data_IF_021257338988
#
_entry.id   IF_021257338988
#
_cell.length_a   1.000
_cell.length_b   1.000
_cell.length_c   1.000
_cell.angle_alpha   90.00
_cell.angle_beta   90.00
_cell.angle_gamma   90.00
#
_symmetry.space_group_name_H-M   'P 1'
#
loop_
_entity.id
_entity.type
_entity.pdbx_description
1 polymer ?
#
# COMPACT_ATOMS: atom_id res chain seq x y z
N UNK A 1 -27.13 -5.43 -31.70
CA UNK A 1 -27.53 -3.94 -30.73
C UNK A 1 -28.49 -4.69 -29.42
N UNK A 2 -27.31 -5.09 -28.19
CA UNK A 2 -27.47 -5.24 -27.10
C UNK A 2 -27.37 -4.29 -26.05
N UNK A 3 -28.16 -3.15 -25.68
CA UNK A 3 -27.60 -2.12 -25.00
C UNK A 3 -27.58 -3.23 -23.22
N UNK A 4 -26.06 -3.86 -22.90
CA UNK A 4 -26.22 -3.84 -21.39
C UNK A 4 -26.15 -2.51 -20.61
N UNK A 5 -27.23 -2.73 -19.97
CA UNK A 5 -27.20 -1.40 -18.83
C UNK A 5 -26.11 -1.73 -17.82
N UNK A 6 -25.61 -0.49 -17.99
CA UNK A 6 -24.62 -0.57 -16.75
C UNK A 6 -24.78 -0.31 -15.62
N UNK A 7 -25.45 -1.58 -14.71
CA UNK A 7 -25.72 -1.82 -13.42
C UNK A 7 -23.87 -1.49 -13.12
N UNK A 8 -23.82 -0.20 -12.16
CA UNK A 8 -22.62 -0.63 -11.56
C UNK A 8 -22.76 -1.84 -10.88
N UNK A 9 -21.61 -2.35 -11.05
CA UNK A 9 -21.51 -3.80 -10.52
C UNK A 9 -21.00 -4.18 -9.05
N UNK A 10 -21.62 -4.77 -8.04
CA UNK A 10 -21.29 -4.35 -6.71
C UNK A 10 -20.54 -4.72 -6.74
N UNK A 11 -18.96 -4.53 -5.87
CA UNK A 11 -17.91 -5.13 -6.06
C UNK A 11 -17.30 -5.12 -4.54
N UNK A 12 -16.33 -6.15 -4.30
CA UNK A 12 -16.73 -7.42 -4.09
C UNK A 12 -17.78 -8.12 -4.21
N UNK A 13 -18.57 -9.19 -4.89
CA UNK A 13 -19.04 -10.32 -4.95
C UNK A 13 -19.77 -10.97 -3.77
N UNK A 14 -20.17 -11.81 -3.65
CA UNK A 14 -20.82 -12.36 -2.37
C UNK A 14 -19.75 -13.89 -2.47
N UNK A 15 -19.21 -13.94 -3.15
CA UNK A 15 -17.65 -14.79 -3.28
C UNK A 15 -16.47 -14.11 -3.10
N UNK A 16 -16.21 -12.50 -2.67
CA UNK A 16 -15.33 -12.48 -2.62
C UNK A 16 -14.74 -11.83 -3.86
N UNK A 17 -15.32 -11.84 -5.03
CA UNK A 17 -14.27 -11.57 -6.28
C UNK A 17 -14.49 -9.77 -6.61
N UNK A 18 -14.08 -9.25 -7.33
CA UNK A 18 -13.92 -7.93 -7.90
C UNK A 18 -13.68 -8.61 -9.18
N UNK A 19 -14.96 -8.08 -10.09
CA UNK A 19 -15.42 -9.02 -11.45
C UNK A 19 -14.54 -10.72 -11.19
N UNK A 20 -13.72 -10.92 -11.87
CA UNK A 20 -12.85 -12.69 -11.90
C UNK A 20 -12.06 -12.60 -11.08
N UNK A 21 -11.10 -11.23 -10.49
CA UNK A 21 -10.09 -11.42 -9.17
C UNK A 21 -10.69 -11.44 -7.85
N UNK A 22 -9.45 -11.86 -6.80
CA UNK A 22 -10.15 -11.94 -5.58
C UNK A 22 -10.56 -13.36 -5.08
N UNK A 23 -11.84 -13.81 -4.03
CA UNK A 23 -11.80 -14.87 -3.97
C UNK A 23 -11.04 -15.32 -2.26
N UNK A 24 -11.34 -16.72 -2.17
CA UNK A 24 -10.65 -17.36 -1.21
C UNK A 24 -10.19 -18.42 -1.69
N UNK A 25 -8.70 -18.57 -1.97
CA UNK A 25 -7.97 -19.59 -2.48
C UNK A 25 -6.95 -20.24 -1.46
N UNK A 26 -7.62 -20.52 -0.69
CA UNK A 26 -6.63 -20.98 0.42
C UNK A 26 -7.13 -22.55 1.23
N UNK A 27 -6.29 -23.03 1.66
CA UNK A 27 -6.61 -24.27 2.10
C UNK A 27 -7.75 -24.16 2.98
N UNK A 28 -8.88 -25.37 3.33
CA UNK A 28 -10.07 -25.69 3.83
C UNK A 28 -10.00 -25.25 5.63
N UNK A 29 -9.00 -25.32 6.30
CA UNK A 29 -8.43 -25.40 7.56
C UNK A 29 -8.25 -23.83 7.78
N UNK A 30 -8.30 -22.98 6.94
CA UNK A 30 -8.55 -21.37 7.39
C UNK A 30 -9.84 -20.29 6.72
N UNK A 31 -10.77 -21.74 6.15
CA UNK A 31 -12.13 -21.32 6.02
C UNK A 31 -13.24 -20.65 6.82
N UNK A 32 -13.27 -21.96 8.28
CA UNK A 32 -13.68 -20.64 8.96
C UNK A 32 -12.83 -19.71 9.79
N UNK A 33 -11.94 -19.39 10.22
CA UNK A 33 -11.14 -18.31 10.45
C UNK A 33 -11.30 -17.08 9.22
N UNK A 34 -11.72 -17.27 8.17
CA UNK A 34 -12.02 -15.91 7.17
C UNK A 34 -13.51 -15.72 7.52
N UNK A 35 -13.98 -16.52 7.80
CA UNK A 35 -15.75 -16.84 8.13
C UNK A 35 -16.38 -16.09 9.02
N UNK A 36 -15.31 -16.28 10.21
CA UNK A 36 -15.65 -15.38 11.38
C UNK A 36 -15.05 -14.24 11.19
N UNK A 37 -13.80 -13.76 10.64
CA UNK A 37 -13.86 -12.95 9.92
C UNK A 37 -14.37 -11.48 9.17
N UNK A 38 -14.94 -12.19 8.35
CA UNK A 38 -15.71 -11.60 7.66
C UNK A 38 -17.23 -11.46 8.11
N UNK A 39 -17.75 -12.22 9.18
CA UNK A 39 -18.95 -11.76 9.65
C UNK A 39 -18.69 -10.64 10.86
N UNK A 40 -17.21 -10.80 11.74
CA UNK A 40 -17.17 -9.40 12.70
C UNK A 40 -16.86 -8.39 11.86
N UNK A 41 -15.95 -8.33 10.58
CA UNK A 41 -15.72 -7.22 9.79
C UNK A 41 -17.51 -6.72 9.51
N UNK A 42 -18.23 -7.43 8.86
CA UNK A 42 -19.39 -7.04 8.32
C UNK A 42 -20.27 -6.48 9.40
N UNK A 43 -20.56 -6.96 10.91
CA UNK A 43 -20.92 -6.28 11.81
C UNK A 43 -20.41 -5.00 12.30
N UNK A 44 -18.81 -5.06 12.80
CA UNK A 44 -18.46 -3.98 12.89
C UNK A 44 -18.45 -2.37 12.05
N UNK A 45 -18.35 -2.95 10.64
CA UNK A 45 -18.59 -2.11 9.81
C UNK A 45 -19.67 -1.14 9.72
N UNK A 46 -21.00 -2.01 10.30
CA UNK A 46 -22.68 -1.63 10.23
C UNK A 46 -22.57 -0.83 11.80
N UNK A 47 -21.88 -1.42 12.75
CA UNK A 47 -21.89 -0.72 13.99
C UNK A 47 -21.33 0.91 14.48
N UNK A 48 -22.23 1.72 14.77
CA UNK A 48 -22.06 2.75 15.15
C UNK A 48 -20.45 3.44 16.39
N UNK A 49 -21.03 2.49 17.24
CA UNK A 49 -20.01 2.47 18.52
C UNK A 49 -18.63 1.79 17.64
N UNK A 50 -18.20 1.02 17.06
CA UNK A 50 -17.09 0.43 16.22
C UNK A 50 -16.35 1.81 15.65
N UNK A 51 -17.28 2.66 14.85
CA UNK A 51 -17.04 3.27 14.03
C UNK A 51 -16.49 4.71 14.70
N UNK A 52 -17.52 4.68 15.58
CA UNK A 52 -17.05 5.85 16.40
C UNK A 52 -15.78 5.54 17.25
N UNK A 53 -15.54 4.45 17.85
CA UNK A 53 -14.21 4.21 18.59
C UNK A 53 -12.92 4.23 17.01
N UNK A 54 -12.96 3.74 16.10
CA UNK A 54 -11.90 4.24 15.16
C UNK A 54 -11.62 5.14 14.54
N UNK A 55 -13.05 5.87 14.17
CA UNK A 55 -12.29 7.37 14.35
C UNK A 55 -12.03 8.32 15.10
N UNK A 56 -12.26 7.61 16.35
CA UNK A 56 -11.44 8.69 17.58
C UNK A 56 -9.89 7.93 17.86
N UNK A 57 -9.18 7.09 17.28
CA UNK A 57 -8.52 6.24 17.33
C UNK A 57 -7.31 7.33 16.12
N UNK A 58 -8.25 7.35 14.78
CA UNK A 58 -7.87 7.92 13.45
C UNK A 58 -7.37 9.82 14.35
N UNK A 59 -8.46 10.35 14.75
CA UNK A 59 -8.10 11.79 15.16
C UNK A 59 -7.52 11.84 16.03
N UNK A 60 -7.56 11.34 17.24
CA UNK A 60 -6.61 11.56 18.42
C UNK A 60 -5.43 10.83 18.63
N UNK A 61 -4.93 10.04 17.56
CA UNK A 61 -4.14 8.94 17.88
C UNK A 61 -3.03 8.78 16.91
N UNK A 62 -3.98 9.20 15.71
CA UNK A 62 -2.97 8.96 14.25
C UNK A 62 -2.81 10.28 13.92
N UNK A 63 -3.47 11.41 14.37
CA UNK A 63 -3.19 12.48 14.01
C UNK A 63 -3.94 13.01 12.53
N UNK A 64 -5.29 12.09 12.43
CA UNK A 64 -6.45 12.52 10.91
C UNK A 64 -7.20 13.72 10.95
N UNK A 65 -7.83 14.75 10.23
CA UNK A 65 -7.36 14.78 9.03
C UNK A 65 -5.30 14.60 8.60
N UNK A 66 -5.24 14.14 7.59
CA UNK A 66 -3.45 14.56 7.10
C UNK A 66 -3.82 15.93 6.29
N UNK A 67 -2.94 16.47 6.08
CA UNK A 67 -2.86 17.73 5.36
C UNK A 67 -2.98 17.73 3.91
N UNK A 68 -3.27 18.57 3.07
CA UNK A 68 -3.50 18.26 1.23
C UNK A 68 -2.43 19.40 1.13
N UNK A 69 -1.28 19.23 0.65
CA UNK A 69 -0.30 20.44 0.37
C UNK A 69 0.07 21.25 -1.12
N UNK A 70 -0.06 22.17 -1.03
CA UNK A 70 -0.25 22.58 -2.39
C UNK A 70 1.34 22.53 -2.65
N UNK A 71 2.38 22.30 -3.57
CA UNK A 71 3.43 22.28 -3.57
C UNK A 71 4.18 22.54 -4.52
N UNK A 72 3.49 24.59 -4.49
CA UNK A 72 4.39 25.54 -5.04
C UNK A 72 5.75 25.31 -5.83
N UNK A 73 6.78 24.89 -5.57
CA UNK A 73 8.37 24.76 -6.02
C UNK A 73 8.02 23.65 -6.93
N UNK A 74 7.41 22.82 -6.62
CA UNK A 74 7.55 21.57 -7.56
C UNK A 74 6.84 21.27 -8.39
N UNK A 75 5.45 22.26 -8.59
CA UNK A 75 4.96 22.99 -9.36
C UNK A 75 5.40 23.64 -10.33
N UNK A 76 6.04 24.93 -9.86
CA UNK A 76 7.27 25.44 -10.72
C UNK A 76 8.30 24.66 -11.35
N UNK A 77 8.95 23.79 -10.92
CA UNK A 77 10.38 23.01 -11.38
C UNK A 77 9.56 22.50 -12.45
N UNK A 78 8.78 22.22 -12.11
CA UNK A 78 8.04 21.01 -13.50
C UNK A 78 7.30 21.37 -14.62
N UNK A 79 6.93 23.03 -14.71
CA UNK A 79 5.65 23.44 -15.23
C UNK A 79 4.62 22.63 -15.04
N UNK A 80 3.99 23.05 -15.74
CA UNK A 80 2.33 22.95 -16.42
C UNK A 80 1.74 22.74 -14.92
N UNK A 81 0.77 21.20 -14.60
CA UNK A 81 -0.33 21.08 -13.81
C UNK A 81 -0.16 21.58 -12.38
N UNK A 82 -1.01 22.10 -11.36
CA UNK A 82 -0.76 22.24 -10.71
C UNK A 82 -0.44 21.04 -9.34
N UNK A 83 0.42 20.78 -8.38
CA UNK A 83 0.99 19.66 -7.67
C UNK A 83 -0.02 19.99 -6.52
N UNK A 84 -0.25 18.87 -6.04
CA UNK A 84 -1.09 18.44 -4.11
C UNK A 84 -0.32 17.67 -4.01
N UNK A 85 -0.01 17.32 -2.55
CA UNK A 85 0.48 16.25 -1.70
C UNK A 85 -0.22 15.76 -0.65
N UNK A 86 -1.01 15.18 -0.91
CA UNK A 86 -1.49 14.33 0.31
C UNK A 86 -0.39 13.75 1.52
N UNK A 87 -0.54 14.39 2.66
CA UNK A 87 0.62 13.99 3.54
C UNK A 87 0.13 12.44 4.54
N UNK A 88 0.58 11.43 3.64
CA UNK A 88 0.15 10.51 4.86
C UNK A 88 1.68 10.25 5.14
N UNK A 89 2.62 10.57 4.68
CA UNK A 89 4.08 11.01 5.89
C UNK A 89 3.94 11.18 6.99
N UNK A 90 2.87 12.30 7.30
CA UNK A 90 2.26 13.10 8.50
C UNK A 90 1.74 12.33 9.95
N UNK A 91 1.00 11.15 9.45
CA UNK A 91 0.14 10.37 9.94
C UNK A 91 1.52 9.55 11.42
N UNK A 92 0.57 9.28 12.19
CA UNK A 92 1.60 8.61 13.64
C UNK A 92 2.09 7.08 12.80
N UNK A 93 3.30 7.09 13.36
CA UNK A 93 4.43 6.25 12.67
C UNK A 93 5.10 6.32 11.16
N UNK A 94 4.26 7.00 10.53
CA UNK A 94 5.26 7.89 9.39
C UNK A 94 4.94 7.52 8.22
N UNK A 95 3.47 6.77 7.86
CA UNK A 95 2.89 6.24 6.84
C UNK A 95 1.32 5.60 6.91
N UNK A 96 0.82 5.45 5.53
CA UNK A 96 -0.82 5.18 5.62
C UNK A 96 -0.99 3.67 6.02
N UNK A 97 0.13 2.75 6.48
CA UNK A 97 -0.27 1.87 7.03
C UNK A 97 -0.81 1.53 8.22
N UNK A 98 -1.20 2.71 9.24
CA UNK A 98 -1.83 2.78 10.62
C UNK A 98 -3.03 3.04 10.43
N UNK A 99 -3.60 3.49 9.57
CA UNK A 99 -5.11 3.43 9.44
C UNK A 99 -5.41 1.90 9.47
N UNK A 100 -4.88 0.95 8.53
CA UNK A 100 -5.36 -0.15 8.33
C UNK A 100 -5.19 -0.75 9.66
N UNK A 101 -3.94 -0.64 10.18
CA UNK A 101 -3.49 -1.32 11.36
C UNK A 101 -4.45 -1.01 12.68
N UNK A 102 -4.58 0.14 12.72
CA UNK A 102 -5.94 0.34 13.98
C UNK A 102 -7.31 -0.15 13.33
N UNK A 103 -7.95 0.03 11.93
CA UNK A 103 -9.24 -0.82 12.17
C UNK A 103 -9.12 -2.50 11.94
N UNK A 104 -8.18 -3.22 11.84
CA UNK A 104 -7.64 -4.46 11.97
C UNK A 104 -7.60 -4.69 13.45
N UNK A 105 -6.63 -3.50 14.09
CA UNK A 105 -6.28 -4.13 15.75
C UNK A 105 -7.53 -4.10 16.35
N UNK A 106 -8.74 -2.78 16.69
CA UNK A 106 -10.07 -3.06 16.75
C UNK A 106 -10.89 -3.83 16.45
N UNK A 107 -11.09 -4.68 14.96
CA UNK A 107 -11.74 -5.86 14.82
C UNK A 107 -11.37 -6.83 15.72
N UNK A 108 -10.16 -7.19 16.04
CA UNK A 108 -9.44 -8.38 16.79
C UNK A 108 -9.17 -8.64 18.05
N UNK A 109 -9.64 -7.12 18.37
CA UNK A 109 -9.71 -6.90 20.25
C UNK A 109 -11.73 -7.25 20.33
N UNK A 110 -12.07 -6.86 19.28
CA UNK A 110 -13.77 -7.06 19.19
C UNK A 110 -13.83 -8.37 19.06
N UNK A 111 -13.25 -9.26 18.40
CA UNK A 111 -13.57 -10.88 18.26
C UNK A 111 -12.44 -11.48 19.60
N UNK A 112 -12.23 -10.92 20.31
CA UNK A 112 -11.80 -11.36 21.62
C UNK A 112 -10.34 -12.14 21.40
N UNK A 113 -9.79 -11.75 20.36
CA UNK A 113 -8.25 -12.20 19.92
C UNK A 113 -7.42 -11.68 21.14
N UNK A 114 -6.07 -12.29 21.32
CA UNK A 114 -5.44 -11.75 22.77
C UNK A 114 -4.15 -11.44 21.92
N UNK A 115 -3.87 -12.07 20.94
CA UNK A 115 -2.80 -11.77 19.90
C UNK A 115 -2.59 -11.29 18.46
N UNK A 116 -2.17 -10.84 17.92
CA UNK A 116 -2.16 -10.33 16.92
C UNK A 116 -0.38 -10.71 16.29
N UNK A 117 -0.93 -11.48 14.66
CA UNK A 117 0.59 -11.13 14.05
C UNK A 117 0.63 -10.29 12.89
N UNK A 118 1.53 -10.22 12.02
CA UNK A 118 1.90 -9.45 11.00
C UNK A 118 3.16 -9.81 10.08
N UNK A 119 3.07 -9.49 8.99
CA UNK A 119 4.33 -9.56 7.91
C UNK A 119 4.88 -8.47 7.69
N UNK A 120 5.84 -8.29 7.14
CA UNK A 120 6.46 -6.91 7.21
C UNK A 120 8.00 -6.97 6.25
N UNK A 121 8.08 -6.60 4.97
CA UNK A 121 9.18 -6.15 4.46
C UNK A 121 10.28 -4.61 4.86
N UNK A 122 9.53 -3.54 4.44
CA UNK A 122 10.33 -2.30 4.74
C UNK A 122 10.07 -1.71 6.03
N UNK A 123 8.72 -3.07 7.25
CA UNK A 123 9.19 -2.50 8.86
C UNK A 123 8.07 -1.66 9.13
N UNK A 124 7.34 -0.71 8.01
CA UNK A 124 6.32 0.38 8.44
C UNK A 124 5.05 -0.43 8.94
N UNK A 125 4.76 -1.35 8.13
CA UNK A 125 3.19 -2.20 8.57
C UNK A 125 3.52 -3.30 10.11
N UNK A 126 4.75 -3.62 10.28
CA UNK A 126 5.15 -4.61 11.61
C UNK A 126 5.37 -3.03 12.34
N UNK A 127 6.03 -1.76 12.31
CA UNK A 127 5.93 -1.05 13.49
C UNK A 127 4.68 -0.46 13.78
N UNK A 128 3.20 -0.61 12.26
CA UNK A 128 2.26 -0.10 12.79
C UNK A 128 1.52 -0.92 13.56
N UNK A 129 1.84 -2.27 13.10
CA UNK A 129 0.97 -3.56 13.91
C UNK A 129 1.85 -3.38 15.44
N UNK A 130 3.30 -3.48 15.43
CA UNK A 130 3.47 -2.99 16.76
C UNK A 130 3.03 -2.10 17.61
N UNK A 131 3.01 -0.81 17.04
CA UNK A 131 2.43 -0.03 17.85
C UNK A 131 0.98 -0.28 18.30
N UNK A 132 -0.09 -0.66 17.50
CA UNK A 132 -1.50 -0.91 17.62
C UNK A 132 -1.47 -1.76 18.71
N UNK A 133 -0.49 -2.68 18.46
CA UNK A 133 -0.61 -3.77 20.19
C UNK A 133 -0.13 -3.14 20.82
N UNK A 134 0.45 -2.45 21.16
CA UNK A 134 0.99 -2.03 22.26
C UNK A 134 -0.55 -1.33 22.76
N UNK A 135 -0.93 -0.27 21.76
CA UNK A 135 -2.01 0.90 22.42
C UNK A 135 -3.36 0.24 22.63
N UNK A 136 -3.58 -1.41 21.95
CA UNK A 136 -5.07 -1.82 22.88
C UNK A 136 -4.54 -2.93 23.91
N UNK A 137 -3.29 -3.28 24.07
CA UNK A 137 -3.37 -3.99 24.94
C UNK A 137 -2.96 -5.64 24.81
N UNK A 138 -2.59 -5.77 22.90
CA UNK A 138 -2.45 -6.89 22.75
C UNK A 138 -1.03 -7.44 22.56
N UNK A 139 -0.76 -9.04 22.45
CA UNK A 139 0.66 -9.26 22.19
C UNK A 139 0.82 -8.81 20.65
N UNK A 140 2.36 -9.00 20.45
CA UNK A 140 2.71 -8.91 18.51
C UNK A 140 3.73 -9.77 18.12
N UNK A 141 3.51 -10.42 17.36
CA UNK A 141 4.42 -10.97 16.68
C UNK A 141 4.74 -10.28 15.26
N UNK A 142 5.64 -10.19 15.01
CA UNK A 142 6.09 -9.36 13.28
C UNK A 142 7.05 -10.67 12.46
N UNK A 143 6.38 -11.01 11.60
CA UNK A 143 7.80 -11.87 10.65
C UNK A 143 8.39 -11.37 9.73
N UNK A 144 9.56 -11.01 9.46
CA UNK A 144 10.18 -10.50 8.99
C UNK A 144 11.51 -11.43 8.00
N UNK A 145 11.56 -10.91 6.46
CA UNK A 145 13.10 -11.43 5.90
C UNK A 145 13.60 -11.34 6.24
N UNK A 146 14.70 -12.06 6.49
CA UNK A 146 16.60 -11.80 7.34
C UNK A 146 17.15 -11.15 6.58
N UNK A 147 16.81 -10.68 5.30
CA UNK A 147 17.56 -9.69 4.76
C UNK A 147 16.74 -8.42 4.86
N UNK A 148 16.06 -8.27 5.06
CA UNK A 148 14.62 -7.28 5.55
C UNK A 148 15.15 -6.85 6.88
N UNK A 149 15.23 -7.50 7.53
CA UNK A 149 15.94 -7.57 9.23
C UNK A 149 17.18 -6.17 8.96
N UNK A 150 18.37 -6.96 7.56
CA UNK A 150 19.68 -6.45 7.98
C UNK A 150 19.10 -5.15 7.78
N UNK A 151 18.55 -4.63 5.90
CA UNK A 151 18.19 -3.49 5.70
C UNK A 151 17.87 -2.20 6.53
N UNK A 152 17.02 -2.91 6.96
CA UNK A 152 15.93 -2.15 7.98
C UNK A 152 16.08 -2.15 9.55
N UNK A 153 17.25 -2.26 10.37
CA UNK A 153 16.77 -2.63 11.51
C UNK A 153 16.57 -1.45 13.02
N UNK A 154 16.52 -0.15 11.99
CA UNK A 154 15.66 0.70 13.02
C UNK A 154 14.30 0.42 12.84
N UNK A 155 13.28 -0.05 12.06
CA UNK A 155 12.65 -0.71 12.33
C UNK A 155 12.36 -1.85 12.85
N UNK A 156 12.87 -2.63 13.04
CA UNK A 156 13.57 -3.88 13.94
C UNK A 156 13.52 -3.09 15.47
N UNK A 157 14.18 -2.52 15.61
CA UNK A 157 14.38 -1.66 17.15
C UNK A 157 13.28 -1.23 17.41
N UNK A 158 12.80 -0.14 16.67
CA UNK A 158 11.43 0.48 16.86
C UNK A 158 10.15 -0.93 17.17
N UNK A 159 10.12 -1.76 16.38
CA UNK A 159 8.92 -2.80 16.69
C UNK A 159 9.33 -3.59 18.15
N UNK A 160 11.16 -3.90 18.51
CA UNK A 160 11.10 -4.25 19.77
C UNK A 160 10.72 -3.35 21.12
N UNK A 161 11.20 -2.00 20.87
CA UNK A 161 10.76 -1.15 21.62
C UNK A 161 9.07 -0.73 21.75
N UNK A 162 8.36 -0.72 21.11
CA UNK A 162 6.52 -1.71 20.71
C UNK A 162 6.60 -2.49 21.95
N UNK A 163 7.33 -3.64 22.24
CA UNK A 163 7.30 -4.94 23.14
C UNK A 163 6.56 -5.92 21.77
N UNK A 164 6.72 -5.91 20.77
CA UNK A 164 6.70 -6.56 19.58
C UNK A 164 7.69 -7.97 19.73
N UNK A 165 7.99 -8.92 19.48
CA UNK A 165 8.75 -9.80 19.09
C UNK A 165 8.98 -9.90 17.56
N UNK A 166 9.34 -9.54 16.63
CA UNK A 166 10.27 -9.78 14.96
C UNK A 166 10.70 -11.21 15.38
N UNK A 167 9.91 -12.34 13.98
CA UNK A 167 10.45 -13.40 13.94
C UNK A 167 11.10 -13.43 12.37
N UNK A 168 12.56 -13.80 12.01
CA UNK A 168 13.06 -13.80 11.22
C UNK A 168 12.43 -15.19 10.33
N UNK A 169 11.91 -14.57 8.64
CA UNK A 169 11.34 -15.97 7.68
C UNK A 169 12.84 -15.78 7.00
N UNK A 170 13.67 -17.09 7.17
CA UNK A 170 14.93 -17.66 6.97
C UNK A 170 14.78 -18.32 5.60
N UNK A 171 13.49 -18.95 5.24
CA UNK A 171 12.82 -19.70 3.92
C UNK A 171 13.40 -18.57 2.21
N UNK A 172 13.69 -19.75 1.32
CA UNK A 172 13.45 -18.67 0.25
C UNK A 172 14.31 -17.86 -0.16
N UNK A 173 13.70 -16.79 -0.58
CA UNK A 173 14.68 -15.17 -0.89
C UNK A 173 14.49 -14.47 0.26
N UNK A 174 14.07 -14.88 1.30
CA UNK A 174 14.47 -14.07 3.25
C UNK A 174 13.78 -12.54 2.56
N UNK A 175 12.41 -12.31 2.11
CA UNK A 175 12.13 -10.92 2.11
C UNK A 175 10.50 -11.15 2.14
N UNK A 176 10.26 -10.31 2.23
CA UNK A 176 8.34 -9.66 2.04
C UNK A 176 7.82 -10.98 1.79
N UNK A 177 7.57 -11.76 0.84
CA UNK A 177 7.03 -13.24 0.32
C UNK A 177 7.50 -14.24 1.21
N UNK A 178 8.48 -14.33 1.93
CA UNK A 178 8.51 -15.39 2.88
C UNK A 178 8.40 -15.22 4.13
N UNK A 179 8.14 -13.40 4.53
CA UNK A 179 7.54 -13.35 5.80
C UNK A 179 6.29 -13.74 5.55
N UNK A 180 5.78 -13.53 4.68
CA UNK A 180 4.15 -13.55 4.33
C UNK A 180 3.66 -15.25 3.96
N UNK A 181 4.67 -15.89 4.02
CA UNK A 181 4.34 -17.43 3.39
C UNK A 181 4.48 -18.02 5.24
N UNK A 182 5.39 -17.49 6.79
CA UNK A 182 5.68 -18.02 7.61
C UNK A 182 4.17 -17.64 8.77
N UNK A 183 3.56 -16.08 8.22
CA UNK A 183 2.44 -15.49 8.52
C UNK A 183 1.62 -16.39 8.55
N UNK A 184 1.30 -16.78 7.31
CA UNK A 184 0.61 -17.83 6.82
C UNK A 184 0.20 -19.07 7.84
N UNK A 185 1.38 -19.18 7.65
CA UNK A 185 1.67 -20.90 7.91
C UNK A 185 1.43 -20.91 10.05
N UNK A 186 1.96 -19.57 10.37
CA UNK A 186 1.52 -19.81 12.21
C UNK A 186 0.08 -19.17 11.81
N UNK A 187 -0.43 -18.30 11.22
CA UNK A 187 -1.57 -18.45 11.41
C UNK A 187 -2.81 -19.16 11.80
N UNK A 188 -2.39 -20.27 10.82
CA UNK A 188 -3.34 -21.54 10.16
C UNK A 188 -3.61 -22.56 11.82
N UNK A 189 -2.24 -22.57 12.24
CA UNK A 189 -1.82 -23.29 13.03
C UNK A 189 -2.28 -22.63 15.09
N UNK A 190 -2.49 -21.14 14.87
CA UNK A 190 -3.51 -20.35 16.02
C UNK A 190 -4.52 -19.50 16.11
N UNK A 191 -5.20 -20.02 14.93
CA UNK A 191 -6.20 -19.21 14.32
C UNK A 191 -7.28 -18.97 15.73
N UNK A 192 -7.51 -19.90 16.84
CA UNK A 192 -8.81 -19.46 17.59
C UNK A 192 -8.16 -18.47 18.44
N UNK A 193 -6.71 -18.12 18.68
CA UNK A 193 -6.38 -16.97 19.70
C UNK A 193 -5.35 -15.84 18.97
N UNK A 194 -5.28 -16.04 17.90
CA UNK A 194 -4.19 -14.95 17.00
C UNK A 194 -5.25 -13.96 15.91
N UNK A 195 -4.95 -13.21 15.84
CA UNK A 195 -5.53 -12.44 14.79
C UNK A 195 -4.59 -12.14 13.68
N UNK A 196 -4.19 -12.33 12.36
CA UNK A 196 -3.67 -11.86 11.29
C UNK A 196 -3.87 -10.59 10.88
N UNK A 197 -3.26 -9.76 11.10
CA UNK A 197 -3.07 -8.55 10.62
C UNK A 197 -2.79 -8.13 9.28
N UNK A 198 -3.13 -8.44 8.02
CA UNK A 198 -2.51 -8.32 6.83
C UNK A 198 -2.10 -6.95 6.31
N UNK A 199 -0.80 -6.52 5.57
CA UNK A 199 -0.31 -5.22 5.56
C UNK A 199 -0.98 -4.63 4.48
N UNK A 200 -1.57 -5.06 3.38
CA UNK A 200 -2.06 -4.55 1.95
C UNK A 200 -3.87 -4.93 1.32
N UNK A 201 -4.15 -5.13 0.96
CA UNK A 201 -5.45 -5.05 -0.24
C UNK A 201 -4.78 -6.36 -1.15
N UNK A 202 -4.00 -7.23 -0.48
CA UNK A 202 -4.00 -8.66 -0.91
C UNK A 202 -4.57 -9.93 -0.15
N UNK A 203 -3.98 -10.75 -0.48
CA UNK A 203 -4.52 -11.72 0.18
C UNK A 203 -5.70 -12.27 0.03
N UNK A 204 -7.01 -13.52 0.95
CA UNK A 204 -8.11 -14.03 0.50
C UNK A 204 -9.25 -12.77 0.81
N UNK A 205 -10.89 -12.75 0.11
CA UNK A 205 -11.46 -12.73 0.93
C UNK A 205 -11.94 -12.78 2.41
N UNK A 206 -11.68 -11.71 3.49
CA UNK A 206 -12.69 -10.37 3.03
C UNK A 206 -11.29 -9.66 3.05
N UNK A 207 -10.04 -9.86 3.26
CA UNK A 207 -8.70 -9.04 3.66
C UNK A 207 -9.03 -7.68 2.58
N UNK A 208 -8.76 -8.22 1.33
CA UNK A 208 -8.69 -6.73 0.33
C UNK A 208 -9.90 -5.88 0.33
N UNK A 209 -11.17 -6.67 0.74
CA UNK A 209 -12.39 -5.34 0.51
C UNK A 209 -12.52 -4.59 2.27
N UNK A 210 -11.79 -5.32 3.33
CA UNK A 210 -11.23 -4.84 4.77
C UNK A 210 -10.83 -4.00 4.95
N UNK A 211 -9.22 -3.92 4.36
CA UNK A 211 -8.26 -3.31 4.08
C UNK A 211 -8.62 -1.80 3.35
N UNK A 212 -9.15 -2.28 1.91
CA UNK A 212 -9.73 -0.69 1.46
C UNK A 212 -10.54 -0.01 2.01
N UNK A 213 -11.37 -0.39 2.95
CA UNK A 213 -12.41 0.08 3.72
C UNK A 213 -12.17 0.89 5.08
N UNK A 214 -11.07 0.47 5.64
CA UNK A 214 -9.95 1.42 6.74
C UNK A 214 -8.90 1.94 5.80
N UNK A 215 -8.90 2.03 4.26
CA UNK A 215 -7.66 3.20 3.70
C UNK A 215 -8.40 3.85 3.36
N UNK A 216 -9.90 4.01 3.06
CA UNK A 216 -10.61 5.28 2.20
C UNK A 216 -10.37 6.04 2.56
N UNK A 217 -10.32 6.30 3.48
CA UNK A 217 -10.33 7.81 4.51
C UNK A 217 -9.43 8.42 3.36
N UNK A 218 -8.03 8.25 3.29
CA UNK A 218 -7.49 8.86 2.53
C UNK A 218 -7.97 9.87 1.22
N UNK A 219 -8.63 9.00 0.62
CA UNK A 219 -9.18 9.88 -0.42
C UNK A 219 -11.06 10.20 -0.37
N UNK A 220 -11.39 10.06 0.65
CA UNK A 220 -12.42 10.53 1.36
C UNK A 220 -11.84 12.39 1.77
N UNK A 221 -11.06 12.35 2.65
CA UNK A 221 -10.45 13.98 2.92
C UNK A 221 -10.05 14.40 1.83
N UNK A 222 -9.06 13.59 0.84
CA UNK A 222 -8.36 14.14 -0.17
C UNK A 222 -10.01 14.82 -1.25
N UNK A 223 -10.42 14.13 -1.13
CA UNK A 223 -11.84 14.79 -2.19
C UNK A 223 -12.36 16.10 -1.20
N UNK A 224 -12.58 16.04 -0.15
CA UNK A 224 -13.08 16.91 0.78
C UNK A 224 -12.35 18.39 0.88
N UNK A 225 -11.31 18.02 0.58
CA UNK A 225 -10.13 18.83 1.19
C UNK A 225 -9.76 19.89 -0.19
N UNK A 226 -9.76 19.03 -1.31
CA UNK A 226 -9.60 19.62 -2.74
C UNK A 226 -11.24 20.74 -3.03
N UNK A 227 -12.09 20.08 -2.53
CA UNK A 227 -13.44 20.81 -2.61
C UNK A 227 -13.15 22.15 -2.22
N UNK A 228 -13.30 22.20 -0.95
CA UNK A 228 -12.59 22.91 0.05
C UNK A 228 -11.82 24.10 -0.47
N UNK A 229 -10.78 23.70 -0.87
CA UNK A 229 -9.63 24.86 -1.45
C UNK A 229 -9.95 24.93 -3.07
N UNK A 230 -10.32 24.57 -3.85
CA UNK A 230 -10.69 24.85 -5.08
C UNK A 230 -12.36 24.70 -6.15
N UNK A 231 -12.99 24.21 -4.84
CA UNK A 231 -14.54 24.38 -5.44
C UNK A 231 -14.62 23.32 -6.88
N UNK A 232 -13.56 22.70 -6.11
CA UNK A 232 -13.91 21.66 -7.96
C UNK A 232 -12.73 20.29 -7.50
N UNK A 233 -13.37 19.23 -8.21
CA UNK A 233 -12.27 17.73 -7.78
C UNK A 233 -11.01 17.81 -9.09
N UNK A 234 -10.09 16.78 -8.40
CA UNK A 234 -8.66 17.17 -9.35
C UNK A 234 -8.73 16.38 -11.10
N UNK A 235 -8.02 16.90 -11.83
CA UNK A 235 -7.83 16.45 -12.83
C UNK A 235 -7.38 15.06 -12.89
N UNK A 236 -6.14 14.51 -12.12
CA UNK A 236 -5.87 13.39 -11.62
C UNK A 236 -4.71 13.06 -9.90
N UNK A 237 -5.34 11.69 -9.81
CA UNK A 237 -4.48 11.31 -8.85
C UNK A 237 -3.27 10.03 -9.50
N UNK A 238 -2.28 10.13 -8.48
CA UNK A 238 -1.16 9.66 -8.74
C UNK A 238 -1.48 8.48 -7.31
N UNK A 239 -0.90 7.50 -7.17
CA UNK A 239 -0.50 7.19 -6.06
C UNK A 239 0.71 5.51 -6.52
N UNK A 240 1.29 4.91 -6.03
CA UNK A 240 2.07 4.06 -5.89
C UNK A 240 1.54 2.56 -4.93
N UNK A 241 1.69 1.65 -6.19
CA UNK A 241 1.85 0.25 -5.81
C UNK A 241 2.69 -0.79 -6.03
N UNK A 242 2.34 -0.81 -4.28
CA UNK A 242 2.96 -2.73 -3.92
C UNK A 242 1.79 -3.20 -3.74
N UNK A 243 1.16 -3.86 -3.04
CA UNK A 243 0.00 -4.61 -2.57
C UNK A 243 -1.27 -3.70 -2.97
N UNK A 244 -0.79 -2.50 -3.14
CA UNK A 244 -2.11 -1.57 -3.98
C UNK A 244 -2.95 -0.91 -2.32
N UNK A 245 -2.76 -0.89 -1.32
CA UNK A 245 -3.56 -0.12 0.10
C UNK A 245 -3.57 1.06 -0.17
N UNK A 246 -2.57 1.93 -0.62
CA UNK A 246 -2.77 3.33 0.06
C UNK A 246 -3.48 3.81 -1.44
N UNK A 247 -2.62 3.06 -2.46
CA UNK A 247 -3.30 3.57 -3.97
C UNK A 247 -5.35 3.33 -3.86
N UNK A 248 -5.65 2.25 -3.62
CA UNK A 248 -6.91 1.88 -3.68
C UNK A 248 -7.77 2.85 -2.87
N UNK A 249 -6.85 3.38 -1.36
CA UNK A 249 -7.47 3.89 -0.42
C UNK A 249 -7.60 5.45 -0.83
N UNK A 250 -6.68 5.99 -1.58
CA UNK A 250 -6.86 7.16 -2.30
C UNK A 250 -7.97 7.61 -3.43
N UNK A 251 -8.18 6.29 -4.43
CA UNK A 251 -8.82 6.19 -5.63
C UNK A 251 -10.07 6.02 -5.29
N UNK A 252 -10.43 4.84 -4.22
CA UNK A 252 -11.57 4.44 -4.48
C UNK A 252 -13.08 5.13 -3.75
N UNK A 253 -12.97 6.76 -3.87
CA UNK A 253 -13.97 7.57 -3.42
C UNK A 253 -13.90 8.41 -4.66
N UNK A 254 -13.03 8.29 -5.91
CA UNK A 254 -13.02 9.37 -6.68
C UNK A 254 -13.42 8.05 -8.16
N UNK A 255 -13.38 6.53 -8.14
CA UNK A 255 -13.74 5.73 -9.25
C UNK A 255 -15.22 6.11 -10.07
N UNK A 256 -16.08 6.50 -9.15
CA UNK A 256 -17.19 7.13 -9.96
C UNK A 256 -17.18 8.56 -10.78
N UNK A 257 -15.94 9.12 -10.32
CA UNK A 257 -15.59 10.24 -10.98
C UNK A 257 -15.18 10.18 -12.44
N UNK A 258 -15.64 9.90 -14.05
CA UNK A 258 -14.96 9.90 -14.42
C UNK A 258 -13.90 10.94 -15.17
N UNK A 259 -14.00 11.89 -14.98
CA UNK A 259 -13.45 13.14 -15.10
C UNK A 259 -12.16 12.86 -14.18
N UNK A 260 -11.85 12.63 -13.35
CA UNK A 260 -10.66 12.24 -12.47
C UNK A 260 -10.03 10.89 -12.98
N UNK A 261 -8.68 11.44 -13.51
CA UNK A 261 -7.68 10.48 -14.35
C UNK A 261 -7.09 9.81 -12.54
N UNK A 262 -6.97 8.38 -13.04
CA UNK A 262 -6.86 7.39 -11.86
C UNK A 262 -5.67 6.98 -12.39
N UNK A 263 -4.17 6.87 -11.56
CA UNK A 263 -3.07 6.42 -11.58
C UNK A 263 -2.24 5.73 -10.60
N UNK A 264 -2.22 4.73 -10.69
CA UNK A 264 -1.05 3.33 -10.11
C UNK A 264 0.49 3.56 -10.72
N UNK A 265 0.85 3.30 -9.71
CA UNK A 265 2.57 3.85 -10.28
C UNK A 265 3.63 2.25 -9.67
N UNK A 266 3.89 1.42 -10.10
CA UNK A 266 4.40 0.11 -10.05
C UNK A 266 6.24 0.52 -9.96
N UNK A 267 6.95 -0.21 -9.30
CA UNK A 267 8.57 -0.39 -9.79
C UNK A 267 8.73 -1.33 -10.57
N UNK A 268 9.75 -0.40 -11.49
CA UNK A 268 10.10 -1.16 -12.31
C UNK A 268 11.87 -1.79 -12.47
N UNK A 269 12.09 -1.53 -11.12
CA UNK A 269 13.12 -1.70 -10.30
C UNK A 269 14.37 -1.36 -11.17
N UNK A 270 15.37 -2.17 -12.05
CA UNK A 270 16.50 -1.91 -12.96
C UNK A 270 15.75 -1.97 -14.26
N UNK A 271 14.43 -1.72 -14.94
CA UNK A 271 13.78 -1.47 -15.96
C UNK A 271 12.39 -2.69 -16.24
N UNK A 272 11.96 -2.70 -17.49
CA UNK A 272 11.11 -3.61 -17.08
C UNK A 272 11.21 -4.21 -18.63
N UNK A 273 12.35 -3.88 -18.86
CA UNK A 273 13.09 -5.01 -20.51
C UNK A 273 14.45 -6.30 -19.35
N UNK A 274 14.45 -6.04 -17.78
CA UNK A 274 15.18 -6.72 -17.48
C UNK A 274 14.37 -7.73 -16.33
N UNK A 275 15.46 -8.87 -15.79
CA UNK A 275 14.32 -10.05 -14.68
C UNK A 275 14.25 -8.77 -13.18
N UNK A 276 14.53 -7.97 -12.91
CA UNK A 276 14.77 -7.26 -11.97
C UNK A 276 14.00 -5.70 -12.13
N UNK A 277 12.70 -6.56 -11.60
CA UNK A 277 11.24 -5.33 -11.74
C UNK A 277 10.28 -6.01 -10.53
N UNK A 278 9.39 -5.06 -10.05
CA UNK A 278 8.05 -5.14 -9.36
C UNK A 278 6.89 -4.55 -10.38
N UNK A 279 7.02 -4.71 -11.69
CA UNK A 279 5.93 -4.34 -12.73
C UNK A 279 4.84 -5.24 -12.62
N UNK A 280 4.01 -5.96 -11.62
CA UNK A 280 2.94 -6.83 -11.54
C UNK A 280 2.16 -6.45 -12.99
N UNK A 281 1.15 -5.55 -12.93
CA UNK A 281 0.11 -5.30 -13.70
C UNK A 281 0.67 -5.07 -14.95
N UNK A 282 1.57 -4.21 -15.31
CA UNK A 282 2.31 -3.89 -16.29
C UNK A 282 2.89 -5.44 -17.25
N UNK A 283 3.57 -6.26 -16.76
CA UNK A 283 4.42 -8.00 -16.87
C UNK A 283 3.63 -8.55 -16.90
N UNK A 284 3.13 -8.73 -15.61
CA UNK A 284 2.54 -10.20 -14.81
C UNK A 284 1.27 -10.40 -15.76
N UNK A 285 0.89 -11.39 -15.48
CA UNK A 285 -0.50 -12.55 -15.77
C UNK A 285 -0.87 -13.08 -14.63
N UNK A 286 -2.38 -13.27 -14.91
CA UNK A 286 -3.67 -13.77 -13.87
C UNK A 286 -3.24 -14.79 -13.79
N UNK A 287 -2.95 -15.46 -12.21
CA UNK A 287 -2.71 -16.50 -11.18
C UNK A 287 -2.87 -16.45 -9.73
N UNK A 288 -2.81 -17.28 -9.01
CA UNK A 288 -3.32 -17.67 -7.59
C UNK A 288 -1.75 -16.92 -6.89
N UNK A 289 -1.91 -16.36 -5.92
CA UNK A 289 -0.91 -16.27 -5.25
C UNK A 289 -1.33 -15.60 -3.46
N UNK A 290 -1.24 -15.89 -2.51
CA UNK A 290 -0.90 -15.94 -1.46
C UNK A 290 -2.72 -15.81 -0.69
N UNK A 291 -3.75 -16.56 -1.55
CA UNK A 291 -4.85 -16.92 -1.22
C UNK A 291 -5.84 -16.11 -2.16
N UNK A 292 -6.02 -15.26 -3.20
CA UNK A 292 -6.54 -14.73 -4.07
C UNK A 292 -6.17 -15.04 -5.50
N UNK A 293 -6.81 -15.45 -6.83
CA UNK A 293 -6.75 -14.77 -7.82
C UNK A 293 -6.29 -13.12 -8.42
N UNK A 294 -5.36 -13.08 -8.52
CA UNK A 294 -4.78 -11.45 -9.30
C UNK A 294 -3.71 -11.47 -10.11
N UNK A 295 -3.14 -10.45 -10.67
CA UNK A 295 -2.07 -10.79 -11.71
C UNK A 295 -0.49 -10.93 -10.66
N UNK A 296 0.03 -11.84 -11.53
CA UNK A 296 1.34 -11.76 -10.58
C UNK A 296 2.46 -11.85 -11.66
N UNK A 297 3.83 -11.84 -11.05
CA UNK A 297 4.96 -12.04 -11.79
C UNK A 297 5.12 -13.68 -11.63
N UNK A 298 4.92 -14.30 -13.10
CA UNK A 298 5.16 -15.58 -12.97
C UNK A 298 5.97 -16.22 -14.13
N UNK A 299 6.90 -17.25 -14.29
CA UNK A 299 7.12 -18.28 -15.00
C UNK A 299 6.36 -18.57 -16.05
N UNK A 300 6.51 -18.83 -17.07
CA UNK A 300 5.78 -19.99 -17.99
C UNK A 300 4.96 -21.02 -17.47
N UNK A 301 5.96 -21.65 -16.33
CA UNK A 301 5.17 -22.89 -15.53
C UNK A 301 4.31 -22.97 -14.51
N UNK A 302 4.23 -21.19 -14.39
CA UNK A 302 3.53 -20.90 -13.27
C UNK A 302 4.32 -20.41 -11.94
N UNK A 303 5.03 -20.65 -11.47
CA UNK A 303 6.22 -20.12 -10.63
C UNK A 303 6.04 -18.99 -10.62
N UNK A 304 6.06 -18.32 -9.31
CA UNK A 304 6.05 -17.02 -8.91
C UNK A 304 8.09 -16.67 -9.17
N UNK A 305 7.87 -15.19 -9.70
CA UNK A 305 9.15 -14.65 -10.29
C UNK A 305 9.39 -13.96 -8.71
N UNK A 306 10.54 -14.02 -8.59
CA UNK A 306 11.00 -13.03 -7.83
C UNK A 306 11.24 -11.74 -8.28
N UNK A 307 10.40 -10.48 -7.59
CA UNK A 307 10.43 -8.89 -7.83
C UNK A 307 11.78 -8.29 -7.21
N UNK A 308 12.04 -7.66 -7.57
CA UNK A 308 13.11 -6.37 -7.30
C UNK A 308 12.26 -5.00 -7.46
N UNK A 309 12.85 -3.82 -6.19
CA UNK A 309 12.65 -2.69 -6.76
C UNK A 309 14.23 -2.33 -5.47
N UNK A 310 14.32 -0.94 -5.41
CA UNK A 310 15.29 -0.18 -4.35
C UNK A 310 14.14 -0.20 -3.82
N UNK A 311 13.15 -0.58 -3.51
CA UNK A 311 11.85 -0.01 -2.32
C UNK A 311 11.50 -0.82 -1.53
N UNK A 312 11.61 -1.67 -0.84
CA UNK A 312 11.14 -2.83 -0.20
C UNK A 312 9.49 -3.13 0.08
N UNK A 313 9.08 -1.56 0.03
CA UNK A 313 7.71 -1.43 0.24
C UNK A 313 6.95 -2.15 -1.10
N UNK A 314 7.26 -2.19 -2.40
CA UNK A 314 6.91 -2.16 -3.98
C UNK A 314 7.29 -3.38 -4.36
N UNK A 315 8.53 -4.17 -3.55
CA UNK A 315 9.11 -4.96 -3.49
C UNK A 315 8.23 -6.33 -3.44
N UNK A 316 7.28 -7.12 -4.48
CA UNK A 316 6.34 -7.94 -3.64
C UNK A 316 5.34 -7.98 -5.97
N UNK A 317 5.65 -9.35 -6.31
CA UNK A 317 5.79 -10.03 -7.22
C UNK A 317 4.21 -10.36 -7.39
N UNK A 318 3.12 -10.09 -6.67
CA UNK A 318 1.23 -10.09 -6.39
C UNK A 318 0.79 -8.57 -6.90
N UNK A 319 -0.54 -8.59 -6.92
CA UNK A 319 -1.11 -7.47 -6.79
C UNK A 319 -2.66 -7.74 -6.01
N UNK A 320 -3.03 -5.99 -5.41
CA UNK A 320 -4.30 -6.44 -4.69
C UNK A 320 -5.56 -6.54 -5.67
N UNK A 321 -6.64 -7.51 -5.55
CA UNK A 321 -7.47 -7.99 -6.70
C UNK A 321 -8.50 -6.79 -7.47
N UNK A 322 -8.33 -6.16 -6.63
CA UNK A 322 -9.71 -4.51 -6.92
C UNK A 322 -8.79 -3.80 -7.72
N UNK A 323 -7.22 -3.71 -7.93
CA UNK A 323 -6.52 -3.24 -8.80
C UNK A 323 -6.50 -3.92 -10.33
N UNK A 324 -6.23 -5.08 -10.29
CA UNK A 324 -6.76 -6.29 -10.91
C UNK A 324 -7.56 -6.04 -12.18
N UNK A 325 -8.82 -5.69 -11.22
CA UNK A 325 -10.20 -5.55 -12.26
C UNK A 325 -10.36 -4.04 -12.55
N UNK A 326 -9.37 -2.96 -11.98
CA UNK A 326 -10.08 -1.74 -12.12
C UNK A 326 -8.73 -1.74 -13.68
N UNK A 327 -8.09 -2.65 -13.90
CA UNK A 327 -6.80 -2.43 -14.95
C UNK A 327 -7.73 -3.26 -16.02
N UNK A 328 -8.44 -4.29 -15.88
CA UNK A 328 -8.74 -4.66 -16.99
C UNK A 328 -10.24 -3.90 -17.25
N UNK A 329 -10.69 -3.27 -16.10
CA UNK A 329 -12.10 -2.55 -16.56
C UNK A 329 -11.20 -1.05 -17.43
N UNK A 330 -10.36 -0.64 -17.11
CA UNK A 330 -9.81 0.74 -17.94
C UNK A 330 -10.05 1.87 -17.18
N UNK A 331 -10.59 1.36 -15.77
CA UNK A 331 -10.59 2.53 -14.54
C UNK A 331 -9.44 3.23 -14.27
N UNK A 332 -8.65 2.73 -14.06
CA UNK A 332 -7.22 2.98 -13.57
C UNK A 332 -5.64 2.56 -14.28
N UNK A 333 -5.34 3.64 -14.81
CA UNK A 333 -3.78 3.24 -15.29
C UNK A 333 -2.95 2.56 -14.56
N UNK A 334 -2.27 2.22 -15.01
CA UNK A 334 -0.72 1.80 -14.41
C UNK A 334 0.09 1.78 -15.10
N UNK A 335 1.47 3.01 -14.42
CA UNK A 335 2.67 2.90 -15.32
C UNK A 335 4.00 2.66 -14.07
N UNK A 336 5.21 2.28 -14.45
CA UNK A 336 6.09 1.85 -13.87
C UNK A 336 7.17 2.67 -14.09
N UNK A 337 8.39 2.88 -12.63
CA UNK A 337 8.97 3.95 -12.27
C UNK A 337 10.27 3.27 -12.05
N UNK A 338 11.30 3.53 -12.76
CA UNK A 338 12.51 2.55 -12.17
C UNK A 338 13.28 2.97 -10.94
N UNK A 339 14.40 2.17 -10.40
CA UNK A 339 14.54 2.82 -8.98
C UNK A 339 15.25 4.22 -9.13
N UNK A 340 16.45 4.34 -10.60
CA UNK A 340 17.20 5.87 -10.59
C UNK A 340 15.84 7.01 -10.76
N UNK A 341 14.55 6.53 -11.06
CA UNK A 341 13.82 7.94 -11.82
C UNK A 341 12.93 7.86 -10.06
N UNK A 342 12.86 6.87 -9.22
CA UNK A 342 12.52 7.31 -7.95
C UNK A 342 13.67 7.56 -7.03
N UNK A 343 14.62 7.55 -7.58
CA UNK A 343 16.10 8.50 -6.65
C UNK A 343 15.81 10.08 -6.85
N UNK A 344 16.18 10.04 -8.43
CA UNK A 344 15.30 11.56 -9.24
C UNK A 344 14.12 11.98 -8.31
N UNK A 345 13.43 11.56 -7.83
CA UNK A 345 12.17 12.13 -7.75
C UNK A 345 12.48 12.70 -6.38
N UNK A 346 12.85 11.63 -4.97
CA UNK A 346 13.42 11.90 -4.12
C UNK A 346 14.20 13.36 -3.96
N UNK A 347 15.10 13.27 -5.15
CA UNK A 347 16.30 14.14 -4.73
C UNK A 347 15.64 15.89 -5.09
N UNK A 348 14.52 15.20 -5.96
CA UNK A 348 13.36 16.81 -6.43
C UNK A 348 12.74 17.34 -5.44
N UNK A 349 11.80 16.46 -4.56
CA UNK A 349 11.00 16.54 -3.27
C UNK A 349 11.80 17.58 -2.65
N UNK A 350 12.85 16.64 -1.93
CA UNK A 350 13.59 17.47 -0.84
C UNK A 350 14.38 19.23 -1.37
N UNK A 351 14.71 18.89 -2.47
CA UNK A 351 15.13 20.37 -3.05
C UNK A 351 14.11 21.39 -2.90
N UNK A 352 12.84 20.81 -3.52
CA UNK A 352 11.75 22.09 -3.85
C UNK A 352 11.12 22.50 -2.48
N UNK A 353 10.70 21.17 -2.04
CA UNK A 353 9.34 21.16 -0.65
C UNK A 353 10.11 20.94 0.56
N UNK A 354 11.43 20.34 0.53
CA UNK A 354 11.91 20.46 2.20
C UNK A 354 11.29 18.55 2.56
N UNK A 355 11.09 18.01 1.59
CA UNK A 355 10.29 16.93 2.28
C UNK A 355 11.08 15.57 1.78
N UNK A 356 11.33 14.89 2.40
CA UNK A 356 11.82 13.46 2.78
C UNK A 356 10.89 12.12 2.50
N UNK A 357 10.54 11.94 1.16
CA UNK A 357 9.79 10.93 1.06
C UNK A 357 9.98 9.97 1.33
N UNK A 358 9.30 8.59 1.65
CA UNK A 358 9.59 7.17 1.29
C UNK A 358 10.03 6.65 -0.14
N UNK A 359 10.86 5.87 -0.22
CA UNK A 359 11.09 5.62 -2.15
C UNK A 359 9.77 4.73 -2.49
N UNK A 360 8.92 4.40 -1.68
CA UNK A 360 7.37 4.11 -2.17
C UNK A 360 6.88 5.25 -3.19
N UNK A 361 6.90 6.05 -2.33
CA UNK A 361 5.82 7.36 -2.16
C UNK A 361 6.63 8.30 -3.49
N UNK A 362 7.99 8.17 -3.52
CA UNK A 362 8.87 8.62 -4.53
C UNK A 362 8.40 7.94 -6.17
N UNK A 363 8.12 6.93 -6.43
CA UNK A 363 7.75 6.31 -7.22
C UNK A 363 6.68 7.49 -8.43
N UNK A 364 5.33 7.37 -6.72
CA UNK A 364 4.50 8.32 -7.24
C UNK A 364 4.86 9.68 -8.12
N UNK A 365 5.94 10.61 -7.03
CA UNK A 365 6.06 12.14 -7.45
C UNK A 365 7.10 11.57 -9.11
N UNK A 366 7.90 10.39 -8.99
CA UNK A 366 8.69 10.55 -10.48
C UNK A 366 7.60 9.95 -11.82
N UNK A 367 6.31 9.62 -11.51
CA UNK A 367 5.68 9.28 -12.74
C UNK A 367 4.30 10.99 -12.28
N UNK A 368 4.51 11.30 -11.32
CA UNK A 368 4.26 13.32 -11.81
C UNK A 368 5.15 14.15 -12.15
N UNK A 369 6.01 13.89 -12.40
CA UNK A 369 7.14 14.61 -12.76
C UNK A 369 7.17 14.29 -14.16
N UNK A 370 6.83 13.02 -14.66
CA UNK A 370 6.47 13.00 -16.14
C UNK A 370 5.20 13.50 -16.65
N UNK A 371 3.96 13.30 -15.67
CA UNK A 371 2.85 13.63 -15.85
C UNK A 371 2.78 15.38 -16.67
N UNK A 372 3.02 15.80 -15.29
CA UNK A 372 2.58 17.05 -15.39
C UNK A 372 3.06 18.31 -15.86
N UNK A 373 4.41 18.28 -16.73
CA UNK A 373 4.99 19.20 -17.77
C UNK A 373 4.02 19.29 -18.53
N UNK A 374 3.22 17.94 -19.19
CA UNK A 374 2.35 18.11 -20.54
C UNK A 374 0.92 17.98 -20.03
N UNK A 375 0.64 18.67 -18.63
CA UNK A 375 -0.82 19.10 -18.33
C UNK A 375 -0.61 20.67 -18.62
N UNK A 376 -2.00 21.41 -18.49
CA UNK A 376 -2.14 22.59 -18.51
C UNK A 376 -2.04 23.44 -16.87
N UNK A 377 -1.67 24.35 -16.84
CA UNK A 377 -1.61 25.53 -15.43
C UNK A 377 -2.82 25.36 -14.82
N UNK A 378 -3.93 25.04 -15.19
CA UNK A 378 -5.29 25.33 -14.71
C UNK A 378 -5.31 23.96 -14.03
N UNK A 379 -5.10 22.57 -14.76
CA UNK A 379 -4.89 20.97 -13.81
C UNK A 379 -4.17 21.11 -13.01
N UNK A 380 -4.96 19.92 -12.19
CA UNK A 380 -4.99 19.82 -10.63
C UNK A 380 -4.38 18.08 -10.43
N UNK A 381 -3.42 17.86 -10.34
CA UNK A 381 -3.01 16.47 -9.65
C UNK A 381 -2.18 16.24 -8.53
N UNK A 382 -3.32 15.44 -8.23
CA UNK A 382 -2.97 15.21 -6.49
C UNK A 382 -1.62 13.40 -6.72
N UNK A 383 -0.72 14.23 -5.73
CA UNK A 383 -0.06 12.51 -5.31
C UNK A 383 -0.38 12.31 -4.12
N UNK A 384 -0.47 10.99 -4.05
CA UNK A 384 -0.46 10.50 -2.42
C UNK A 384 1.14 10.24 -1.85
N UNK A 385 1.33 10.92 -1.09
CA UNK A 385 2.30 10.68 -0.44
C UNK A 385 2.60 10.14 1.01
N UNK A 386 2.68 8.53 0.07
CA UNK A 386 2.21 7.31 1.17
C UNK A 386 2.81 7.26 2.64
N UNK A 387 4.02 7.63 2.59
CA UNK A 387 5.14 7.58 3.75
C UNK A 387 5.78 8.85 3.83
N UNK A 388 7.01 8.89 4.58
CA UNK A 388 8.45 9.50 5.13
C UNK A 388 9.26 8.48 5.07
N UNK A 389 10.35 9.16 4.12
CA UNK A 389 11.65 8.76 4.26
C UNK A 389 12.83 8.38 5.29
N UNK A 390 12.44 8.82 6.55
CA UNK A 390 13.35 8.26 7.57
C UNK A 390 13.94 7.26 7.37
N UNK A 391 13.30 5.98 7.13
CA UNK A 391 13.61 4.55 6.85
C UNK A 391 14.56 4.71 5.85
N UNK A 392 14.67 5.14 4.79
CA UNK A 392 15.22 5.15 3.88
C UNK A 392 16.51 5.47 3.83
N UNK A 393 16.61 6.68 4.52
CA UNK A 393 17.76 7.64 4.69
C UNK A 393 19.29 6.48 3.98
N UNK A 394 19.46 5.51 5.15
CA UNK A 394 20.78 4.71 4.81
C UNK A 394 21.10 4.21 3.52
N UNK A 395 20.04 4.08 2.41
CA UNK A 395 19.40 2.93 1.42
C UNK A 395 19.71 4.36 0.52
N UNK A 396 19.26 5.23 0.46
CA UNK A 396 19.19 6.81 -0.33
C UNK A 396 21.02 6.94 -0.10
N UNK A 397 21.12 7.30 1.02
CA UNK A 397 22.30 7.70 1.00
C UNK A 397 23.65 6.78 -0.01
N UNK A 398 23.67 5.21 0.27
CA UNK A 398 24.10 4.58 -0.55
C UNK A 398 24.04 4.74 -2.22
N UNK A 399 22.96 4.75 -2.32
CA UNK A 399 22.64 5.10 -3.97
C UNK A 399 23.40 5.83 -4.65
N UNK A 400 23.20 7.15 -3.50
CA UNK A 400 23.93 8.52 -4.17
C UNK A 400 25.03 8.32 -3.94
N UNK A 401 25.87 7.52 -3.39
CA UNK A 401 27.28 7.58 -3.48
C UNK A 401 27.48 6.89 -4.57
N UNK A 402 27.07 5.74 -4.64
CA UNK A 402 27.80 4.58 -5.82
C UNK A 402 27.48 5.29 -7.09
N UNK A 403 26.79 6.59 -7.39
CA UNK A 403 26.63 7.21 -8.70
C UNK A 403 27.53 8.57 -8.69
N UNK A 404 27.91 9.07 -7.09
CA UNK A 404 29.18 9.71 -7.70
C UNK A 404 30.74 9.05 -7.91
N UNK A 405 30.86 8.21 -7.45
CA UNK A 405 31.89 7.35 -7.67
C UNK A 405 31.95 6.06 -9.33
N UNK A 406 30.72 6.70 -9.86
CA UNK A 406 30.90 5.52 -10.84
C UNK A 406 30.79 7.29 -12.05
N UNK A 407 30.65 8.14 -11.60
CA UNK A 407 30.99 8.90 -12.48
C UNK A 407 32.42 10.05 -12.95
N UNK A 408 33.41 9.05 -11.59
CA UNK A 408 34.84 9.63 -11.89
C UNK A 408 35.90 8.67 -12.52
N UNK A 409 35.26 7.46 -13.43
CA UNK A 409 36.08 6.68 -14.16
C UNK A 409 35.65 6.66 -15.52
N UNK A 410 34.93 7.68 -16.10
CA UNK A 410 34.58 7.49 -17.38
C UNK A 410 35.55 9.10 -18.53
#
# INVERSE_FOLDING_TARGET
MSEAQTTARVVPDEKGRFGEFGGKFVPETLMNALTELEQAFEEARRDPEFRKELNNLLTEYAGRPTPLTYAERLTEALGGARIYLKREDLNHTGAHKLNNALGQGLLAKRMGKKSIIAETGAGQHGVASATVAAKLGLSCQVFMGEEDIRRQSLNVFRMNLLGSEVIPAVSGSRTLKDATNEAIRHWVSHVDETFYVIGSVVGPHPYPYMVREFQKIIGEETRSQIQEMLGRLPDEVIACVGGGSNAIGMFYPFLQDESVALRGVEAAGLGIDTDKHAATLSMGRPGVIHGSLTYLLQDENGQVQEAHSISAGLDYPGIGPEHSYLKDSGRVTYAAITDAEALEAVQLLCKTEGIIPALESAHAVAEAMKRAPHMSPDQVLVICLSGRGDKDVLTIQDALSDTQEGGVQA
#
